data_IF_415122052479
#
_entry.id   IF_415122052479
#
_cell.length_a   1.000
_cell.length_b   1.000
_cell.length_c   1.000
_cell.angle_alpha   90.00
_cell.angle_beta   90.00
_cell.angle_gamma   90.00
#
_symmetry.space_group_name_H-M   'P 1'
#
loop_
_entity.id
_entity.type
_entity.pdbx_description
1 polymer ?
#
# COMPACT_ATOMS: atom_id res chain seq x y z
N UNK A 1 19.84 -1.79 -9.41
CA UNK A 1 19.57 -3.05 -9.82
C UNK A 1 17.91 -2.46 -10.03
N UNK A 2 17.60 -2.88 -11.54
CA UNK A 2 16.08 -2.83 -11.83
C UNK A 2 15.43 -3.76 -11.09
N UNK A 3 14.29 -2.90 -10.04
CA UNK A 3 13.32 -3.90 -9.56
C UNK A 3 11.69 -4.08 -10.29
N UNK A 4 11.04 -5.24 -10.27
CA UNK A 4 9.80 -5.41 -10.80
C UNK A 4 9.23 -5.02 -9.36
N UNK A 5 8.24 -3.62 -9.36
CA UNK A 5 7.46 -3.18 -8.29
C UNK A 5 6.01 -3.34 -8.82
N UNK A 6 5.12 -3.80 -7.38
CA UNK A 6 3.66 -4.16 -7.85
C UNK A 6 3.34 -2.59 -6.94
N UNK A 7 2.68 -1.99 -7.03
CA UNK A 7 1.81 -0.53 -6.70
C UNK A 7 0.44 -1.10 -6.51
N UNK A 8 -0.03 -1.01 -4.86
CA UNK A 8 -1.15 -0.89 -4.67
C UNK A 8 -2.04 -0.24 -4.13
N UNK A 9 -2.92 0.26 -4.75
CA UNK A 9 -3.31 1.53 -4.20
C UNK A 9 -4.64 1.06 -3.07
N UNK A 10 -4.59 0.83 -2.21
CA UNK A 10 -5.79 0.32 -1.11
C UNK A 10 -6.73 1.39 -0.59
N UNK A 11 -7.24 2.36 -1.67
CA UNK A 11 -7.56 3.20 -1.88
C UNK A 11 -9.34 3.27 -2.53
N UNK A 12 -10.76 3.09 -2.16
CA UNK A 12 -11.70 3.20 -3.11
C UNK A 12 -11.46 4.29 -4.13
N UNK A 13 -11.59 5.33 -3.80
CA UNK A 13 -11.56 6.38 -4.93
C UNK A 13 -10.01 7.27 -5.46
N UNK A 14 -10.17 7.01 -7.11
CA UNK A 14 -9.07 7.53 -7.63
C UNK A 14 -8.44 8.57 -7.89
N UNK A 15 -9.47 9.89 -6.86
CA UNK A 15 -9.13 11.53 -6.91
C UNK A 15 -8.82 11.49 -5.43
N UNK A 16 -8.09 10.64 -4.46
CA UNK A 16 -8.02 11.34 -3.16
C UNK A 16 -6.66 11.15 -3.20
N UNK A 17 -5.78 11.86 -1.73
CA UNK A 17 -4.52 12.41 -1.86
C UNK A 17 -4.15 10.74 -1.50
N UNK A 18 -3.93 9.59 -1.37
CA UNK A 18 -3.83 8.62 -1.79
C UNK A 18 -3.63 8.12 -3.38
N UNK A 19 -4.08 8.52 -4.21
CA UNK A 19 -3.89 8.68 -5.66
C UNK A 19 -2.49 9.22 -5.78
N UNK A 20 -2.77 10.39 -5.28
CA UNK A 20 -1.76 11.67 -5.66
C UNK A 20 -0.36 10.69 -5.17
N UNK A 21 -0.42 10.33 -4.19
CA UNK A 21 0.92 9.52 -3.84
C UNK A 21 0.93 8.30 -4.07
N UNK A 22 0.43 7.34 -4.36
CA UNK A 22 0.39 6.29 -5.50
C UNK A 22 0.98 7.31 -6.94
N UNK A 23 0.47 7.66 -7.81
CA UNK A 23 1.22 8.21 -8.99
C UNK A 23 2.67 9.15 -8.86
N UNK A 24 2.61 9.85 -7.86
CA UNK A 24 4.03 10.00 -7.90
C UNK A 24 5.05 9.04 -7.13
N UNK A 25 4.92 8.41 -6.64
CA UNK A 25 5.28 6.79 -6.44
C UNK A 25 5.57 5.78 -7.67
N UNK A 26 4.96 6.18 -8.45
CA UNK A 26 5.18 5.41 -9.87
C UNK A 26 5.88 6.04 -11.03
N UNK A 27 5.69 7.51 -11.17
CA UNK A 27 6.39 8.23 -11.56
C UNK A 27 7.86 8.09 -11.61
N UNK A 28 8.47 8.50 -10.47
CA UNK A 28 9.59 8.15 -9.53
C UNK A 28 10.29 7.06 -9.52
N UNK A 29 9.38 6.16 -9.13
CA UNK A 29 10.34 4.43 -9.96
C UNK A 29 10.37 4.07 -11.56
N UNK A 30 9.59 4.67 -12.14
CA UNK A 30 9.87 4.33 -13.41
C UNK A 30 11.02 5.40 -13.56
N UNK A 31 11.20 6.54 -13.10
CA UNK A 31 12.35 7.50 -13.62
C UNK A 31 13.14 6.57 -13.29
N UNK A 32 13.24 6.46 -12.25
CA UNK A 32 14.50 5.58 -11.39
C UNK A 32 15.06 4.17 -12.36
N UNK A 33 14.39 4.18 -13.38
CA UNK A 33 14.17 2.52 -14.39
C UNK A 33 13.94 1.73 -13.70
N UNK A 34 13.11 1.63 -12.61
CA UNK A 34 12.55 0.20 -12.50
C UNK A 34 11.02 -0.03 -13.37
N UNK A 35 10.41 -1.31 -13.32
CA UNK A 35 9.39 -1.67 -13.83
C UNK A 35 8.53 -1.88 -12.91
N UNK A 36 7.06 -0.93 -13.46
CA UNK A 36 6.02 -0.70 -11.96
C UNK A 36 4.62 -1.43 -12.97
N UNK A 37 3.92 -1.77 -12.26
CA UNK A 37 2.77 -2.79 -12.83
C UNK A 37 2.02 -1.88 -10.94
N UNK A 38 0.66 -1.65 -11.60
CA UNK A 38 0.00 -0.98 -10.34
C UNK A 38 -1.66 -1.50 -10.58
N UNK A 39 -2.15 -1.70 -9.17
CA UNK A 39 -3.43 -2.21 -8.84
C UNK A 39 -4.27 -0.96 -7.97
N UNK A 40 -4.78 -0.68 -9.11
CA UNK A 40 -6.62 0.04 -8.04
C UNK A 40 -7.18 -0.59 -7.65
N UNK A 41 -7.48 -0.76 -6.12
CA UNK A 41 -8.55 -1.97 -5.25
C UNK A 41 -9.66 -1.66 -5.38
N UNK A 42 -9.57 -0.41 -6.00
CA UNK A 42 -11.43 0.33 -5.78
C UNK A 42 -11.49 0.05 -7.88
N UNK A 43 -11.01 -0.54 -8.56
CA UNK A 43 -11.14 -0.93 -9.97
C UNK A 43 -11.79 -2.03 -10.22
N UNK A 44 -11.19 -2.90 -9.13
CA UNK A 44 -10.99 -4.39 -9.18
C UNK A 44 -12.29 -4.71 -8.71
N UNK A 45 -13.15 -5.72 -9.89
CA UNK A 45 -14.42 -6.50 -9.90
C UNK A 45 -14.05 -7.56 -8.95
N UNK A 46 -14.22 -7.61 -7.41
CA UNK A 46 -14.05 -9.19 -6.30
C UNK A 46 -15.10 -9.46 -5.31
N UNK A 47 -15.69 -10.48 -5.11
CA UNK A 47 -16.07 -10.31 -3.51
C UNK A 47 -15.20 -10.15 -2.55
N UNK A 48 -14.87 -8.94 -1.38
CA UNK A 48 -14.30 -8.72 -0.72
C UNK A 48 -14.24 -10.08 0.73
N UNK A 49 -15.42 -10.48 0.51
CA UNK A 49 -16.03 -11.22 1.96
C UNK A 49 -15.62 -12.81 1.74
N UNK A 50 -14.72 -13.41 2.78
CA UNK A 50 -14.24 -14.55 2.96
C UNK A 50 -15.05 -15.52 3.19
N UNK A 51 -16.23 -16.02 2.99
CA UNK A 51 -17.45 -16.40 3.52
C UNK A 51 -17.52 -17.63 4.42
N UNK A 52 -16.69 -19.05 4.02
CA UNK A 52 -16.39 -19.76 4.41
C UNK A 52 -15.05 -19.77 5.19
N UNK A 53 -14.46 -19.25 5.38
CA UNK A 53 -12.77 -19.15 6.09
C UNK A 53 -12.48 -19.92 5.21
N UNK A 54 -11.67 -20.53 5.72
CA UNK A 54 -10.34 -21.74 5.16
C UNK A 54 -11.50 -22.99 4.95
N UNK A 55 -12.42 -23.41 5.52
CA UNK A 55 -13.18 -24.53 5.67
C UNK A 55 -13.66 -24.89 4.20
N UNK A 56 -14.02 -23.93 3.41
CA UNK A 56 -14.54 -24.29 1.75
C UNK A 56 -13.76 -23.31 1.15
N UNK A 57 -13.51 -24.00 -0.37
CA UNK A 57 -12.85 -23.09 -0.92
C UNK A 57 -13.41 -22.29 -2.45
N UNK A 58 -13.28 -20.84 -1.80
CA UNK A 58 -14.05 -19.57 -2.49
C UNK A 58 -13.01 -19.25 -3.66
N UNK A 59 -13.80 -19.78 -4.81
CA UNK A 59 -13.24 -19.75 -6.48
C UNK A 59 -12.37 -17.89 -6.51
N UNK A 60 -11.23 -17.51 -6.84
CA UNK A 60 -10.43 -16.52 -6.68
C UNK A 60 -11.25 -15.94 -8.23
N UNK A 61 -11.97 -14.63 -8.67
CA UNK A 61 -12.15 -13.71 -9.23
C UNK A 61 -11.33 -13.80 -10.59
N UNK A 62 -11.35 -13.48 -11.70
CA UNK A 62 -10.07 -13.26 -12.85
C UNK A 62 -9.72 -11.66 -12.08
N UNK A 63 -9.60 -10.64 -11.55
CA UNK A 63 -9.15 -9.27 -11.01
C UNK A 63 -8.05 -10.25 -9.79
N UNK A 64 -8.77 -11.25 -9.05
CA UNK A 64 -7.79 -11.83 -8.03
C UNK A 64 -6.16 -12.90 -8.61
N UNK A 65 -6.88 -13.46 -9.49
CA UNK A 65 -5.83 -14.55 -10.37
C UNK A 65 -5.01 -13.34 -11.12
N UNK A 66 -5.30 -12.65 -11.31
CA UNK A 66 -4.61 -11.40 -12.44
C UNK A 66 -3.24 -10.86 -10.84
N UNK A 67 -4.07 -10.36 -10.09
CA UNK A 67 -3.44 -9.97 -9.24
C UNK A 67 -2.53 -10.65 -8.23
N UNK A 68 -2.73 -12.05 -8.03
CA UNK A 68 -1.64 -13.11 -7.86
C UNK A 68 -0.63 -12.90 -8.63
N UNK A 69 -0.95 -13.30 -9.93
CA UNK A 69 -0.01 -13.27 -10.85
C UNK A 69 1.16 -12.30 -10.92
N UNK A 70 0.94 -10.91 -10.63
CA UNK A 70 1.56 -9.62 -10.54
C UNK A 70 2.29 -9.86 -8.78
N UNK A 71 1.72 -9.87 -7.71
CA UNK A 71 2.08 -10.74 -6.90
C UNK A 71 3.64 -11.25 -6.78
N UNK A 72 3.29 -12.25 -7.90
CA UNK A 72 4.79 -13.27 -8.19
C UNK A 72 5.68 -12.97 -8.75
N UNK A 73 5.06 -11.79 -10.12
CA UNK A 73 6.06 -10.69 -10.62
C UNK A 73 6.78 -10.27 -10.43
N UNK A 74 6.38 -9.30 -8.77
CA UNK A 74 7.19 -8.37 -8.40
C UNK A 74 8.05 -9.16 -7.38
N UNK A 75 9.21 -8.15 -7.23
CA UNK A 75 10.29 -8.30 -6.32
C UNK A 75 10.03 -7.21 -5.19
N UNK A 76 9.47 -6.11 -5.54
CA UNK A 76 9.09 -4.85 -4.58
C UNK A 76 7.69 -4.92 -4.78
N UNK A 77 6.65 -4.30 -3.38
CA UNK A 77 5.78 -4.50 -3.07
C UNK A 77 5.40 -2.95 -2.66
N UNK A 78 4.67 -1.96 -3.00
CA UNK A 78 4.20 -0.43 -2.85
C UNK A 78 3.28 -0.65 -1.81
N UNK A 79 2.52 -0.51 -0.69
CA UNK A 79 1.26 -0.33 -0.17
C UNK A 79 0.68 1.42 -0.03
N UNK A 80 -0.03 1.75 -0.74
CA UNK A 80 -0.54 3.26 -0.53
C UNK A 80 -2.21 3.49 0.15
N UNK A 81 -2.24 3.42 1.48
CA UNK A 81 -3.33 3.55 1.94
C UNK A 81 -3.94 4.58 2.98
N UNK A 82 -5.21 4.80 3.50
CA UNK A 82 -5.23 5.55 4.56
C UNK A 82 -5.56 4.35 5.87
N UNK A 83 -5.26 4.69 6.94
CA UNK A 83 -5.45 4.58 7.96
C UNK A 83 -7.47 4.80 8.56
N UNK A 84 -8.28 3.99 8.54
CA UNK A 84 -9.15 4.05 9.41
C UNK A 84 -9.52 3.01 10.28
N UNK A 85 -10.02 4.00 11.03
CA UNK A 85 -10.85 2.98 11.82
C UNK A 85 -9.36 2.34 12.81
N UNK A 86 -8.07 3.32 13.01
CA UNK A 86 -7.33 2.70 12.93
C UNK A 86 -5.89 1.18 12.47
N UNK A 87 -6.94 0.71 11.70
CA UNK A 87 -6.46 -0.22 10.61
C UNK A 87 -6.48 0.45 9.38
N UNK A 88 -6.33 -0.58 8.08
CA UNK A 88 -6.38 -1.02 6.82
C UNK A 88 -7.58 -0.47 5.92
N UNK A 89 -8.39 0.06 5.39
CA UNK A 89 -9.61 0.15 4.57
C UNK A 89 -9.99 -1.35 4.51
N UNK A 90 -11.37 -1.58 4.37
CA UNK A 90 -12.37 -2.63 4.11
C UNK A 90 -11.96 -3.32 3.07
N UNK A 91 -12.07 -2.79 2.16
CA UNK A 91 -11.62 -3.26 0.40
C UNK A 91 -10.34 -3.79 0.70
N UNK A 92 -9.35 -2.92 0.86
CA UNK A 92 -8.32 -3.70 1.51
C UNK A 92 -7.99 -4.81 2.18
N UNK A 93 -8.82 -4.44 2.82
CA UNK A 93 -8.59 -5.98 3.92
C UNK A 93 -9.35 -6.95 3.52
N UNK A 94 -10.29 -7.15 2.87
CA UNK A 94 -11.15 -8.22 1.94
C UNK A 94 -10.35 -8.91 1.06
N UNK A 95 -9.58 -7.68 -0.04
CA UNK A 95 -8.22 -8.15 -0.89
C UNK A 95 -7.34 -9.19 -0.21
N UNK A 96 -6.77 -8.62 0.94
CA UNK A 96 -5.96 -9.41 1.76
C UNK A 96 -6.57 -10.61 1.96
N UNK A 97 -7.55 -10.59 2.74
CA UNK A 97 -8.39 -12.05 3.43
C UNK A 97 -8.43 -12.92 1.99
N UNK A 98 -9.21 -12.52 0.83
CA UNK A 98 -8.74 -13.08 -0.33
C UNK A 98 -8.14 -14.02 -1.04
N UNK A 99 -6.98 -13.42 -0.96
CA UNK A 99 -5.45 -13.27 -1.92
C UNK A 99 -4.24 -14.03 -1.36
N UNK A 100 -4.41 -13.67 -0.03
CA UNK A 100 -3.20 -14.07 0.87
C UNK A 100 -3.51 -15.37 1.52
N UNK A 101 -4.16 -16.09 0.73
CA UNK A 101 -4.70 -17.73 1.08
C UNK A 101 -3.66 -18.84 1.56
N UNK A 102 -4.03 -19.73 2.01
CA UNK A 102 -3.09 -21.18 1.78
C UNK A 102 -2.51 -21.41 0.66
N UNK A 103 -1.29 -22.13 0.84
CA UNK A 103 -0.95 -22.31 -0.50
C UNK A 103 -0.19 -21.74 -1.71
N UNK A 104 -1.00 -20.16 -1.30
CA UNK A 104 0.01 -19.13 -1.72
C UNK A 104 0.54 -18.19 -1.34
N UNK A 105 0.43 -17.55 0.01
CA UNK A 105 0.80 -16.82 0.42
C UNK A 105 1.81 -17.11 1.84
N UNK A 106 1.27 -18.19 2.30
CA UNK A 106 1.92 -19.10 3.35
C UNK A 106 1.25 -20.66 3.53
N UNK A 107 1.62 -21.72 4.47
CA UNK A 107 1.74 -22.52 4.57
C UNK A 107 2.04 -23.80 5.49
N UNK A 108 0.89 -24.03 6.34
CA UNK A 108 0.94 -24.55 7.67
C UNK A 108 1.58 -26.21 7.48
N UNK A 109 2.74 -26.43 8.29
CA UNK A 109 2.96 -28.01 8.17
C UNK A 109 3.01 -28.37 9.61
N UNK A 110 2.77 -29.95 9.31
CA UNK A 110 2.22 -30.72 11.02
C UNK A 110 3.39 -30.50 11.52
N UNK A 111 4.00 -30.23 12.61
CA UNK A 111 4.88 -30.44 13.65
C UNK A 111 5.76 -29.10 13.61
N UNK A 112 5.23 -28.12 13.06
CA UNK A 112 5.88 -26.74 12.74
C UNK A 112 5.00 -25.55 13.76
N UNK A 113 5.67 -24.96 13.99
CA UNK A 113 4.89 -23.89 15.43
C UNK A 113 4.98 -22.69 14.20
N UNK A 114 5.56 -22.49 13.65
CA UNK A 114 5.19 -21.32 12.35
C UNK A 114 5.16 -21.77 10.89
N UNK A 115 4.36 -21.37 10.01
CA UNK A 115 3.96 -21.97 8.59
C UNK A 115 4.96 -21.29 7.40
N UNK A 116 5.51 -22.09 6.90
CA UNK A 116 6.27 -21.61 5.89
C UNK A 116 6.17 -20.35 5.26
N UNK A 117 6.64 -19.68 5.04
CA UNK A 117 6.81 -17.98 3.74
C UNK A 117 7.12 -18.21 2.36
N UNK A 118 5.61 -17.95 1.70
CA UNK A 118 5.49 -18.43 0.48
C UNK A 118 5.77 -17.29 -0.64
N UNK A 119 5.81 -15.92 -0.09
CA UNK A 119 6.46 -14.58 -0.64
C UNK A 119 7.50 -14.20 -0.58
N UNK A 120 8.74 -15.29 0.64
CA UNK A 120 9.78 -15.16 0.78
C UNK A 120 10.28 -14.02 -0.27
N UNK A 121 12.02 -13.25 -0.02
CA UNK A 121 12.77 -13.10 -1.56
C UNK A 121 11.76 -11.37 -1.65
N UNK A 122 11.01 -10.89 -1.49
CA UNK A 122 10.13 -9.88 -1.79
C UNK A 122 10.49 -9.03 -0.55
N UNK A 123 10.64 -7.34 -0.78
CA UNK A 123 10.68 -6.15 -0.32
C UNK A 123 9.20 -5.54 -0.24
N UNK A 124 8.70 -4.22 1.03
CA UNK A 124 7.77 -3.62 0.91
C UNK A 124 7.64 -1.98 1.11
N UNK A 125 7.41 -0.87 0.63
CA UNK A 125 7.23 0.39 1.42
C UNK A 125 5.56 0.03 1.89
N UNK A 126 5.17 0.61 2.84
CA UNK A 126 3.92 1.05 3.35
C UNK A 126 4.18 2.91 3.14
N UNK A 127 2.95 3.55 2.47
CA UNK A 127 3.04 4.89 2.26
C UNK A 127 1.01 5.12 2.78
N UNK A 128 1.64 5.89 3.82
CA UNK A 128 0.55 5.39 4.81
C UNK A 128 -0.14 7.11 5.12
N UNK A 129 -1.58 7.20 4.86
CA UNK A 129 -2.02 8.65 5.17
C UNK A 129 -3.27 8.21 6.61
N UNK A 130 -2.99 9.33 7.56
CA UNK A 130 -3.98 9.62 8.32
C UNK A 130 -4.15 10.93 8.74
N UNK A 131 -4.97 11.19 9.77
CA UNK A 131 -5.83 12.73 10.29
C UNK A 131 -5.33 12.63 11.36
N UNK A 132 -4.80 11.45 12.32
CA UNK A 132 -4.08 12.13 13.39
C UNK A 132 -2.53 11.96 13.65
N UNK A 133 -1.90 13.00 14.02
CA UNK A 133 -0.35 13.52 14.05
C UNK A 133 0.39 11.93 14.16
N UNK A 134 1.36 11.99 13.17
CA UNK A 134 1.87 10.82 13.13
C UNK A 134 2.76 10.19 14.46
N UNK A 135 3.31 11.47 15.33
CA UNK A 135 3.63 10.58 16.40
C UNK A 135 2.96 10.14 17.57
N UNK A 136 1.66 11.00 17.23
CA UNK A 136 0.15 10.48 18.43
C UNK A 136 -0.12 9.10 18.10
N UNK A 137 -0.35 9.08 16.51
CA UNK A 137 -0.30 7.61 16.24
C UNK A 137 0.99 6.48 16.01
N UNK A 138 2.05 7.04 16.36
CA UNK A 138 3.54 6.09 16.78
C UNK A 138 3.04 5.66 17.99
N UNK A 139 3.00 6.73 19.01
CA UNK A 139 3.54 6.18 20.20
C UNK A 139 2.58 6.12 21.15
N UNK A 140 1.06 6.97 21.16
CA UNK A 140 -0.25 6.46 21.82
C UNK A 140 -0.93 5.40 21.51
N UNK A 141 -1.18 5.40 19.93
CA UNK A 141 -1.54 4.53 19.51
C UNK A 141 -1.03 3.21 19.41
N UNK A 142 0.52 3.46 19.17
CA UNK A 142 0.94 2.16 18.86
C UNK A 142 1.18 1.59 17.43
N UNK A 143 0.40 2.55 16.62
CA UNK A 143 0.58 2.45 14.72
C UNK A 143 -0.14 0.84 14.81
N UNK A 144 -1.66 0.49 14.98
CA UNK A 144 -2.14 -0.38 15.13
C UNK A 144 -1.96 -1.28 13.73
N UNK A 145 -2.70 -0.31 12.98
CA UNK A 145 -2.88 -0.71 10.71
C UNK A 145 -1.30 -0.78 10.75
N UNK A 146 -0.17 -0.26 11.12
CA UNK A 146 1.22 -0.61 10.54
C UNK A 146 1.69 -1.31 10.97
N UNK A 147 1.62 -1.74 12.40
CA UNK A 147 1.79 -3.39 13.05
C UNK A 147 1.24 -4.63 12.07
N UNK A 148 -0.14 -4.25 11.82
CA UNK A 148 -0.76 -5.41 11.47
C UNK A 148 -0.38 -5.73 9.71
N UNK A 149 -0.09 -4.57 9.19
CA UNK A 149 0.81 -5.12 8.08
C UNK A 149 1.89 -5.18 7.83
N UNK A 150 3.22 -4.30 8.77
CA UNK A 150 4.21 -4.91 8.45
C UNK A 150 4.84 -6.45 9.14
N UNK A 151 3.77 -6.79 10.45
CA UNK A 151 4.41 -7.69 11.15
C UNK A 151 3.18 -9.10 10.91
N UNK A 152 2.35 -9.09 11.14
CA UNK A 152 1.26 -9.80 11.07
C UNK A 152 0.88 -10.39 9.60
N UNK A 153 0.86 -9.28 8.62
CA UNK A 153 0.43 -9.69 7.17
C UNK A 153 1.61 -10.02 5.99
N UNK A 154 2.70 -8.92 5.81
CA UNK A 154 3.80 -9.21 5.45
C UNK A 154 4.75 -9.94 5.81
N UNK A 155 5.99 -9.35 6.80
CA UNK A 155 6.71 -10.58 7.26
C UNK A 155 6.22 -11.98 7.11
N UNK A 156 4.38 -12.32 7.90
CA UNK A 156 4.11 -13.26 8.40
C UNK A 156 4.14 -13.88 6.60
N UNK A 157 3.93 -13.51 5.54
CA UNK A 157 4.44 -14.33 4.50
C UNK A 157 5.33 -13.91 3.67
N UNK A 158 6.51 -13.68 4.51
CA UNK A 158 8.12 -13.72 3.69
C UNK A 158 8.38 -12.35 3.24
N UNK A 159 7.57 -11.58 3.12
CA UNK A 159 8.17 -9.97 2.68
C UNK A 159 8.28 -9.13 3.78
N UNK A 160 9.60 -8.64 3.10
CA UNK A 160 10.27 -7.61 4.55
C UNK A 160 9.80 -6.25 4.09
N UNK A 161 8.77 -5.60 4.85
CA UNK A 161 8.62 -3.89 4.61
C UNK A 161 10.27 -3.13 5.19
N UNK A 162 10.43 -2.26 4.24
CA UNK A 162 11.78 -1.65 3.97
C UNK A 162 11.49 -0.32 4.64
N UNK A 163 10.54 0.33 3.79
CA UNK A 163 10.31 1.81 4.72
C UNK A 163 8.59 2.05 4.98
N UNK A 164 8.07 3.01 5.76
CA UNK A 164 7.18 3.15 5.99
C UNK A 164 7.09 4.64 6.26
N UNK A 165 6.49 5.27 5.45
CA UNK A 165 6.32 6.88 4.87
C UNK A 165 4.76 7.20 5.81
N UNK A 166 4.39 7.85 6.51
CA UNK A 166 3.29 8.53 7.62
C UNK A 166 2.85 9.70 7.00
N UNK A 167 1.95 10.14 6.61
CA UNK A 167 1.11 11.58 5.89
C UNK A 167 0.17 12.10 6.99
N UNK A 168 0.36 12.64 7.71
CA UNK A 168 -0.49 13.18 8.47
C UNK A 168 -0.51 14.46 9.55
N UNK A 169 -1.70 15.18 9.92
CA UNK A 169 -2.63 15.35 9.49
C UNK A 169 -2.99 15.58 7.97
N UNK A 170 -3.87 14.58 7.30
CA UNK A 170 -4.40 15.08 5.97
C UNK A 170 -5.32 16.37 6.03
N UNK A 171 -6.49 16.02 6.79
CA UNK A 171 -7.47 16.59 7.39
C UNK A 171 -6.44 18.50 7.88
N UNK A 172 -6.89 19.53 6.78
CA UNK A 172 -6.80 20.83 7.31
C UNK A 172 -5.52 20.69 7.24
N UNK A 173 -5.08 19.80 5.84
CA UNK A 173 -3.40 20.20 5.05
C UNK A 173 -3.11 20.99 4.38
N UNK A 174 -2.68 22.07 4.31
CA UNK A 174 -2.13 22.79 2.74
C UNK A 174 -1.76 21.97 2.03
N UNK A 175 -1.64 22.86 0.96
CA UNK A 175 -1.20 22.24 -0.23
C UNK A 175 0.55 22.02 -0.08
N UNK A 176 0.90 23.42 0.77
CA UNK A 176 2.60 23.18 0.50
C UNK A 176 3.17 21.77 1.52
N UNK A 177 2.14 21.59 2.32
CA UNK A 177 2.31 20.34 3.21
C UNK A 177 2.34 19.06 2.75
N UNK A 178 1.29 18.61 1.65
CA UNK A 178 1.09 17.86 0.82
C UNK A 178 2.31 17.73 -0.37
N UNK A 179 2.68 19.02 -0.65
CA UNK A 179 4.10 18.86 -2.13
C UNK A 179 5.45 18.50 -1.13
N UNK A 180 5.30 18.79 0.02
CA UNK A 180 5.97 18.37 0.81
C UNK A 180 5.83 16.99 1.16
N UNK A 181 5.24 16.40 1.16
CA UNK A 181 5.02 14.75 1.47
C UNK A 181 5.09 13.93 0.24
N UNK A 182 4.59 14.74 -1.22
CA UNK A 182 5.22 14.30 -2.53
C UNK A 182 6.38 13.98 -2.79
N UNK A 183 7.41 14.96 -2.14
CA UNK A 183 8.35 15.18 -2.53
C UNK A 183 9.28 14.11 -1.37
N UNK A 184 8.70 13.79 -0.57
CA UNK A 184 9.47 12.26 0.31
C UNK A 184 9.25 11.09 -0.35
N UNK A 185 8.08 11.17 -1.10
CA UNK A 185 7.96 10.01 -1.74
C UNK A 185 8.52 9.36 -2.68
N UNK A 186 9.19 10.93 -3.98
CA UNK A 186 10.03 10.65 -4.66
C UNK A 186 11.29 10.78 -4.46
N UNK A 187 11.88 11.21 -3.08
CA UNK A 187 12.60 10.89 -2.40
C UNK A 187 13.05 9.21 -2.11
N UNK A 188 12.45 8.22 -2.50
CA UNK A 188 12.28 7.00 -2.01
C UNK A 188 13.05 6.19 -3.61
N UNK A 189 13.56 7.05 -4.61
CA UNK A 189 14.08 6.80 -5.75
C UNK A 189 15.55 6.97 -6.03
N UNK A 190 15.59 8.54 -5.21
CA UNK A 190 16.80 8.90 -5.71
C UNK A 190 18.04 8.50 -5.25
N UNK A 191 19.41 8.12 -5.85
CA UNK A 191 20.18 8.14 -5.37
C UNK A 191 20.87 9.55 -4.86
N UNK A 192 21.40 10.10 -3.84
CA UNK A 192 21.69 11.25 -3.11
C UNK A 192 22.01 11.90 -3.91
N UNK A 193 21.51 13.26 -4.25
CA UNK A 193 21.70 14.34 -5.11
C UNK A 193 20.63 15.21 -4.80
N UNK A 194 20.13 16.08 -4.68
CA UNK A 194 19.10 17.05 -4.31
C UNK A 194 19.59 18.27 -5.59
N UNK A 195 18.98 18.21 -7.07
CA UNK A 195 18.35 19.38 -8.00
C UNK A 195 17.02 19.21 -7.96
N UNK A 196 16.52 20.21 -7.30
CA UNK A 196 15.26 20.47 -7.99
C UNK A 196 14.95 21.12 -9.23
N UNK A 197 14.84 20.27 -10.16
CA UNK A 197 14.06 21.03 -11.37
C UNK A 197 12.89 21.03 -11.58
N UNK A 198 12.92 22.42 -11.67
CA UNK A 198 11.34 23.62 -11.32
C UNK A 198 11.12 23.01 -12.76
N UNK A 199 9.84 21.78 -13.18
CA UNK A 199 9.35 21.62 -13.88
C UNK A 199 8.66 21.09 -13.62
N UNK A 200 7.39 20.56 -12.73
CA UNK A 200 6.33 20.02 -13.08
C UNK A 200 5.30 20.59 -11.84
N UNK A 201 5.07 22.03 -12.35
CA UNK A 201 3.66 22.56 -12.41
C UNK A 201 2.34 21.79 -13.25
N UNK A 202 1.75 20.36 -12.62
CA UNK A 202 1.04 20.44 -13.17
C UNK A 202 -0.32 20.49 -12.41
N UNK A 203 -0.93 21.86 -12.49
CA UNK A 203 -1.95 22.57 -11.67
C UNK A 203 -3.07 21.31 -11.76
N UNK A 204 -3.00 20.19 -10.54
CA UNK A 204 -3.98 19.55 -10.40
C UNK A 204 -4.66 19.97 -8.91
N UNK A 205 -6.06 21.15 -9.48
CA UNK A 205 -6.83 21.43 -8.82
C UNK A 205 -7.82 20.92 -7.52
N UNK A 206 -6.86 20.63 -7.05
CA UNK A 206 -7.63 19.32 -5.19
C UNK A 206 -7.94 20.43 -4.43
N UNK A 207 -8.94 21.36 -5.28
CA UNK A 207 -9.95 22.70 -3.97
C UNK A 207 -10.81 21.36 -4.15
N UNK A 208 -10.86 20.34 -3.06
CA UNK A 208 -12.13 19.90 -2.69
C UNK A 208 -12.43 18.78 -2.08
N UNK A 209 -11.89 18.57 -0.64
CA UNK A 209 -11.89 18.05 -0.07
C UNK A 209 -11.78 18.71 1.64
N UNK A 210 -12.93 19.38 2.41
CA UNK A 210 -12.78 20.17 3.34
C UNK A 210 -14.14 20.91 3.81
N UNK A 211 -14.98 20.77 2.93
CA UNK A 211 -16.43 20.85 3.58
C UNK A 211 -17.18 19.35 3.29
N UNK A 212 -17.36 18.70 4.36
CA UNK A 212 -18.35 17.94 4.27
C UNK A 212 -19.10 18.22 5.71
N UNK A 213 -20.21 18.39 5.74
CA UNK A 213 -20.65 18.78 7.18
C UNK A 213 -21.17 17.77 8.21
N UNK A 214 -20.42 16.54 7.91
CA UNK A 214 -20.62 15.02 9.11
C UNK A 214 -19.49 14.91 9.33
#
# INVERSE_FOLDING_TARGET
MTQRILLILGHPSSTSFCSAVADTYIHAATIAGHEVRVLRLGELAFDPVLHNGYTLPQALEPDLLSAQADILWATHLAWVFPIWWGGIPALMKGFIDRIFLPGFAFKYRKGKAFPDKLLQGRTAHLLVTLDTPPWYYRWVYRMPGIHQMRSTTLAFCGIKPTKTLMFGPVLGSTATQRDTWLKQVGALFEKGNFHVHRQSRAVVGHNHQGDSPL
#
